data_IF_462499785700
#
_entry.id   IF_462499785700
#
_cell.length_a   1.000
_cell.length_b   1.000
_cell.length_c   1.000
_cell.angle_alpha   90.00
_cell.angle_beta   90.00
_cell.angle_gamma   90.00
#
_symmetry.space_group_name_H-M   'P 1'
#
loop_
_entity.id
_entity.type
_entity.pdbx_description
1 polymer ?
#
# COMPACT_ATOMS: atom_id res chain seq x y z
N UNK A 1 -6.23 27.26 13.53
CA UNK A 1 -5.44 26.62 11.90
C UNK A 1 -5.26 25.10 12.67
N UNK A 2 -5.97 24.01 11.63
CA UNK A 2 -5.62 22.85 12.15
C UNK A 2 -3.65 22.31 12.16
N UNK A 3 -3.38 21.93 13.36
CA UNK A 3 -2.59 21.04 13.10
C UNK A 3 -2.03 20.06 11.61
N UNK A 4 -1.05 20.01 10.55
CA UNK A 4 -0.97 19.30 9.45
C UNK A 4 0.32 18.60 9.51
N UNK A 5 0.41 17.42 9.11
CA UNK A 5 1.39 16.75 8.65
C UNK A 5 0.95 16.13 7.24
N UNK A 6 1.96 16.39 6.13
CA UNK A 6 2.48 16.10 4.55
C UNK A 6 3.45 14.84 4.59
N UNK A 7 2.28 13.16 4.48
CA UNK A 7 3.29 12.08 4.38
C UNK A 7 3.72 11.92 3.11
N UNK A 8 4.99 12.20 2.75
CA UNK A 8 5.51 12.23 1.36
C UNK A 8 6.25 10.45 1.77
N UNK A 9 7.13 10.41 0.43
CA UNK A 9 7.94 8.92 0.66
C UNK A 9 8.92 9.80 -0.85
N UNK A 10 9.77 8.49 -0.21
CA UNK A 10 10.94 8.34 -1.24
C UNK A 10 11.04 7.64 -2.48
N UNK A 11 9.66 7.00 -2.13
CA UNK A 11 9.59 6.24 -3.61
C UNK A 11 7.93 5.38 -3.62
N UNK A 12 7.64 4.31 -4.85
CA UNK A 12 6.35 3.55 -4.38
C UNK A 12 6.62 2.71 -3.63
N UNK A 13 5.08 2.10 -3.03
CA UNK A 13 5.47 1.04 -2.14
C UNK A 13 6.41 1.07 -0.89
N UNK A 14 6.87 2.30 -0.21
CA UNK A 14 7.10 2.59 0.69
C UNK A 14 6.24 2.41 1.84
N UNK A 15 4.97 2.53 2.09
CA UNK A 15 4.21 2.22 3.00
C UNK A 15 3.25 3.19 3.49
N UNK A 16 3.27 4.10 2.69
CA UNK A 16 2.39 5.82 2.64
C UNK A 16 1.19 5.62 3.49
N UNK A 17 0.57 4.34 2.62
CA UNK A 17 -0.77 4.22 3.09
C UNK A 17 -1.10 3.83 4.61
N UNK A 18 -0.04 2.63 4.51
CA UNK A 18 -0.42 1.91 6.04
C UNK A 18 0.10 3.29 7.58
N UNK A 19 1.14 4.14 6.63
CA UNK A 19 1.69 5.12 7.45
C UNK A 19 0.24 6.22 8.31
N UNK A 20 -0.54 6.30 6.85
CA UNK A 20 -1.32 7.45 6.81
C UNK A 20 -2.71 6.66 7.82
N UNK A 21 -3.31 5.83 7.58
CA UNK A 21 -3.69 5.06 8.57
C UNK A 21 -3.41 4.95 9.75
N UNK A 22 -2.04 4.45 9.95
CA UNK A 22 -1.81 4.90 11.95
C UNK A 22 -1.58 5.92 12.27
N UNK A 23 -0.93 6.80 11.25
CA UNK A 23 -1.00 8.43 11.78
C UNK A 23 -2.55 9.02 11.85
N UNK A 24 -3.98 8.68 11.26
CA UNK A 24 -4.96 8.98 11.64
C UNK A 24 -5.68 7.81 12.62
N UNK A 25 -5.53 6.78 12.68
CA UNK A 25 -6.14 5.98 13.82
C UNK A 25 -5.20 6.97 15.66
N UNK A 26 -4.42 6.91 15.64
CA UNK A 26 -3.12 7.46 16.88
C UNK A 26 -3.63 8.74 16.44
N UNK A 27 -3.55 9.52 15.93
CA UNK A 27 -4.37 11.17 16.00
C UNK A 27 -5.56 11.09 16.09
N UNK A 28 -6.79 10.15 16.29
CA UNK A 28 -8.22 10.36 16.85
C UNK A 28 -8.18 10.07 18.37
N UNK A 29 -7.13 9.49 18.53
CA UNK A 29 -6.71 9.19 20.10
C UNK A 29 -6.60 10.40 20.55
N UNK A 30 -5.73 11.91 19.96
CA UNK A 30 -5.14 12.89 20.85
C UNK A 30 -6.25 13.77 20.31
N UNK A 31 -6.73 13.83 19.34
CA UNK A 31 -7.92 15.25 18.81
C UNK A 31 -8.76 14.82 18.68
N UNK A 32 -9.93 15.65 18.70
CA UNK A 32 -11.14 15.52 18.49
C UNK A 32 -11.86 15.21 17.21
N UNK A 33 -11.20 16.23 16.26
CA UNK A 33 -11.46 15.56 14.97
C UNK A 33 -10.17 15.65 13.85
N UNK A 34 -10.14 14.75 13.36
CA UNK A 34 -9.03 14.58 12.68
C UNK A 34 -9.54 14.50 11.05
N UNK A 35 -9.04 15.05 10.13
CA UNK A 35 -8.99 15.32 8.70
C UNK A 35 -8.12 14.28 7.90
N UNK A 36 -8.59 14.12 6.61
CA UNK A 36 -7.35 13.44 5.65
C UNK A 36 -7.84 14.31 4.29
N UNK A 37 -6.90 14.38 3.68
CA UNK A 37 -6.08 15.06 2.20
C UNK A 37 -5.64 13.91 1.23
N UNK A 38 -5.97 13.68 -0.04
CA UNK A 38 -5.09 12.82 -1.22
C UNK A 38 -5.28 14.41 -2.24
N UNK A 39 -4.36 15.39 -1.96
CA UNK A 39 -4.50 15.99 -3.05
C UNK A 39 -4.19 16.18 -4.41
N UNK A 40 -3.47 15.32 -4.75
CA UNK A 40 -2.99 14.77 -5.89
C UNK A 40 -3.10 13.23 -5.87
N UNK A 41 -4.48 13.03 -6.83
CA UNK A 41 -4.54 11.43 -6.43
C UNK A 41 -4.64 10.41 -7.75
N UNK A 42 -3.40 9.96 -8.21
CA UNK A 42 -3.25 9.48 -9.40
C UNK A 42 -4.13 7.59 -9.42
N UNK A 43 -4.71 7.20 -8.80
CA UNK A 43 -5.55 5.66 -8.76
C UNK A 43 -6.78 6.34 -8.89
N UNK A 44 -7.58 6.51 -9.93
CA UNK A 44 -9.06 6.95 -9.71
C UNK A 44 -9.87 5.94 -9.25
N UNK A 45 -11.02 6.21 -8.36
CA UNK A 45 -12.09 5.46 -8.69
C UNK A 45 -13.44 5.94 -8.04
N UNK A 46 -14.75 5.85 -7.87
CA UNK A 46 -16.13 6.29 -7.78
C UNK A 46 -16.38 5.56 -6.35
N UNK A 47 -16.39 6.66 -5.24
CA UNK A 47 -17.31 6.33 -3.74
C UNK A 47 -18.47 7.11 -4.35
N UNK A 48 -20.25 6.61 -3.65
CA UNK A 48 -21.13 7.40 -3.60
C UNK A 48 -20.83 8.52 -4.63
N UNK A 49 -20.98 8.12 -5.45
CA UNK A 49 -20.73 8.72 -7.06
C UNK A 49 -19.71 10.10 -7.20
N UNK A 50 -19.09 10.16 -6.02
CA UNK A 50 -17.58 11.51 -6.43
C UNK A 50 -16.73 10.71 -6.82
N UNK A 51 -15.77 11.24 -8.14
CA UNK A 51 -14.53 10.47 -8.47
C UNK A 51 -13.20 11.38 -7.65
N UNK A 52 -12.77 10.08 -6.84
CA UNK A 52 -11.22 10.22 -5.70
C UNK A 52 -10.36 9.52 -5.95
N UNK A 53 -9.16 9.67 -5.15
CA UNK A 53 -7.84 8.53 -4.90
C UNK A 53 -8.87 7.58 -4.42
N UNK A 54 -7.94 6.65 -4.20
CA UNK A 54 -8.38 4.96 -3.76
C UNK A 54 -7.97 4.97 -2.60
N UNK A 55 -6.55 5.80 -1.83
CA UNK A 55 -6.53 6.16 -1.02
C UNK A 55 -7.18 7.04 0.00
N UNK A 56 -7.95 8.20 -0.73
CA UNK A 56 -8.80 9.04 -0.25
C UNK A 56 -10.18 8.28 -0.08
N UNK A 57 -10.38 7.22 -0.69
CA UNK A 57 -11.58 6.65 -0.53
C UNK A 57 -11.43 5.59 0.35
N UNK A 58 -10.16 4.94 0.55
CA UNK A 58 -10.29 3.91 1.95
C UNK A 58 -10.38 4.72 3.37
N UNK A 59 -9.34 6.28 2.99
CA UNK A 59 -9.78 6.62 4.75
C UNK A 59 -10.90 7.58 4.89
N UNK A 60 -11.63 7.42 3.44
CA UNK A 60 -12.76 7.90 3.97
C UNK A 60 -13.82 6.82 4.58
N UNK A 61 -14.04 5.82 4.08
CA UNK A 61 -14.79 4.60 4.68
C UNK A 61 -13.80 3.93 6.05
N UNK A 62 -13.02 3.97 6.46
CA UNK A 62 -12.38 2.91 7.11
C UNK A 62 -12.26 4.49 8.42
N UNK A 63 -12.40 5.94 8.46
CA UNK A 63 -12.85 6.77 9.57
C UNK A 63 -14.02 7.88 9.45
N UNK A 64 -15.00 7.37 8.92
CA UNK A 64 -15.92 7.66 8.63
C UNK A 64 -16.01 9.22 8.22
N UNK A 65 -15.06 9.44 7.42
CA UNK A 65 -14.62 11.22 6.95
C UNK A 65 -15.51 11.64 5.37
N UNK A 66 -17.06 10.04 5.28
CA UNK A 66 -17.35 10.25 3.81
C UNK A 66 -18.03 11.63 3.39
N UNK A 67 -18.44 12.02 4.66
CA UNK A 67 -18.89 13.76 4.22
C UNK A 67 -18.15 14.84 3.75
N UNK A 68 -17.08 14.67 3.82
CA UNK A 68 -15.86 15.78 3.10
C UNK A 68 -15.09 15.11 2.03
N UNK A 69 -16.05 13.91 1.30
CA UNK A 69 -15.36 13.12 0.20
C UNK A 69 -14.68 13.91 -0.65
N UNK A 70 -15.86 15.33 -1.12
CA UNK A 70 -15.48 15.95 -1.98
C UNK A 70 -14.18 16.85 -2.04
N UNK A 71 -13.46 17.11 -0.59
CA UNK A 71 -12.52 18.23 -0.07
C UNK A 71 -11.48 16.96 -0.13
N UNK A 72 -11.23 15.76 -0.17
CA UNK A 72 -10.36 14.98 0.40
C UNK A 72 -9.69 14.90 -1.20
N UNK A 73 -10.11 14.46 -2.14
CA UNK A 73 -9.16 14.79 -3.61
C UNK A 73 -9.74 15.23 -4.49
N UNK A 74 -8.91 16.70 -4.48
CA UNK A 74 -9.63 17.59 -4.94
C UNK A 74 -9.08 17.39 -6.74
N UNK A 75 -7.72 17.25 -7.02
CA UNK A 75 -7.16 16.42 -8.49
C UNK A 75 -6.82 15.25 -8.58
N UNK A 76 -7.97 14.18 -9.56
CA UNK A 76 -7.97 13.17 -9.88
C UNK A 76 -7.03 13.10 -10.89
N UNK A 77 -5.74 11.96 -11.22
CA UNK A 77 -5.25 11.72 -12.04
C UNK A 77 -5.91 10.95 -13.06
N UNK A 78 -6.10 10.78 -14.53
CA UNK A 78 -6.66 9.84 -15.57
C UNK A 78 -5.28 9.67 -16.16
N UNK A 79 -5.26 8.87 -17.03
CA UNK A 79 -4.50 8.28 -18.04
C UNK A 79 -3.81 9.38 -18.94
N UNK A 80 -5.02 10.47 -19.43
CA UNK A 80 -4.98 10.99 -20.24
C UNK A 80 -4.62 12.12 -19.71
N UNK A 81 -4.39 12.50 -18.35
CA UNK A 81 -4.43 13.72 -17.67
C UNK A 81 -3.10 14.64 -17.80
N UNK A 82 -1.98 14.17 -18.05
CA UNK A 82 -0.57 13.91 -18.24
C UNK A 82 -0.90 14.56 -19.62
N UNK A 83 -0.87 14.47 -20.77
CA UNK A 83 -0.84 14.57 -22.32
C UNK A 83 -2.01 15.56 -22.29
N UNK A 84 -3.10 15.73 -21.96
CA UNK A 84 -3.71 17.03 -21.68
C UNK A 84 -3.21 18.28 -21.48
N UNK A 85 -1.87 18.21 -19.92
CA UNK A 85 -1.25 19.08 -19.29
C UNK A 85 -0.38 19.63 -20.37
N UNK A 86 0.37 18.70 -21.36
CA UNK A 86 1.15 19.11 -22.26
C UNK A 86 0.61 19.39 -23.42
N UNK A 87 -0.78 19.27 -24.02
CA UNK A 87 -1.34 20.35 -24.84
C UNK A 87 -1.75 21.26 -24.81
N UNK A 88 -1.44 22.03 -23.62
CA UNK A 88 -2.17 22.98 -22.75
C UNK A 88 -3.67 23.16 -22.57
N UNK A 89 -3.91 22.30 -22.48
CA UNK A 89 -5.62 21.57 -22.31
C UNK A 89 -6.11 22.03 -21.25
N UNK A 90 -5.17 21.86 -20.04
CA UNK A 90 -5.81 21.87 -18.59
C UNK A 90 -5.41 23.05 -18.47
N UNK A 91 -5.99 23.84 -17.47
CA UNK A 91 -5.91 25.11 -16.71
C UNK A 91 -4.79 24.38 -15.12
N UNK A 92 -3.71 24.53 -15.46
CA UNK A 92 -2.87 24.47 -13.89
C UNK A 92 -3.24 24.98 -12.75
N UNK A 93 -3.30 26.16 -13.13
CA UNK A 93 -3.80 27.31 -12.02
C UNK A 93 -4.78 26.80 -11.25
N UNK A 94 -5.81 26.37 -12.11
CA UNK A 94 -6.94 26.03 -11.57
C UNK A 94 -7.11 24.61 -10.92
N UNK A 95 -5.93 24.24 -11.11
CA UNK A 95 -6.13 22.73 -10.16
C UNK A 95 -5.14 22.82 -8.99
N UNK A 96 -4.58 23.81 -8.90
CA UNK A 96 -3.69 24.45 -7.71
C UNK A 96 -4.60 24.88 -7.01
N UNK A 97 -5.41 25.38 -7.06
CA UNK A 97 -6.81 26.71 -6.30
C UNK A 97 -7.65 25.65 -6.20
N UNK A 98 -7.88 24.49 -6.47
CA UNK A 98 -9.04 23.27 -6.12
C UNK A 98 -8.49 22.75 -4.71
N UNK A 99 -7.40 22.28 -4.87
CA UNK A 99 -6.16 22.04 -3.80
C UNK A 99 -6.22 22.87 -2.48
N UNK A 100 -6.06 24.30 -2.64
CA UNK A 100 -5.99 25.09 -1.86
C UNK A 100 -7.64 25.36 -1.15
N UNK A 101 -8.28 25.67 -1.73
CA UNK A 101 -9.55 25.83 -1.64
C UNK A 101 -10.32 24.13 -1.27
N UNK A 102 -10.10 23.30 -1.26
CA UNK A 102 -9.96 22.16 -0.32
C UNK A 102 -9.94 22.12 1.17
N UNK A 103 -8.78 22.20 0.88
CA UNK A 103 -7.90 22.21 2.11
C UNK A 103 -8.24 23.01 2.94
N UNK A 104 -8.43 24.42 2.48
CA UNK A 104 -9.34 25.51 3.16
C UNK A 104 -10.23 25.12 4.37
N UNK A 105 -11.47 24.45 3.10
CA UNK A 105 -12.29 23.69 3.85
C UNK A 105 -12.01 22.92 4.91
N UNK A 106 -11.37 21.86 4.75
CA UNK A 106 -10.95 21.20 6.03
C UNK A 106 -10.11 21.43 7.25
N UNK A 107 -9.97 22.96 6.72
CA UNK A 107 -8.77 23.13 8.32
C UNK A 107 -10.19 23.93 8.88
N UNK A 108 -11.01 23.89 8.32
CA UNK A 108 -12.44 24.78 9.40
C UNK A 108 -12.79 23.64 9.83
N UNK A 109 -13.07 22.34 9.86
CA UNK A 109 -13.25 21.93 10.01
C UNK A 109 -12.92 20.61 11.19
N UNK A 110 -11.58 20.73 11.01
CA UNK A 110 -10.70 19.34 11.56
C UNK A 110 -9.66 20.16 12.19
N UNK A 111 -9.03 19.50 13.64
CA UNK A 111 -7.80 19.88 14.56
C UNK A 111 -6.69 19.24 13.88
N UNK A 112 -6.63 18.28 13.12
CA UNK A 112 -5.60 17.39 12.54
C UNK A 112 -5.80 16.98 11.26
N UNK A 113 -4.48 17.65 10.54
CA UNK A 113 -5.41 16.70 9.10
C UNK A 113 -3.77 15.97 8.52
N UNK A 114 -4.08 15.09 7.96
CA UNK A 114 -2.85 14.13 7.36
C UNK A 114 -3.35 14.17 5.73
N UNK A 115 -1.51 15.10 5.15
CA UNK A 115 -1.97 15.16 3.62
C UNK A 115 -1.51 14.13 2.97
N UNK A 116 -2.02 12.88 2.32
CA UNK A 116 -1.07 12.12 1.86
C UNK A 116 -0.16 12.55 0.38
N UNK A 117 0.75 12.82 -0.06
CA UNK A 117 1.60 12.48 -1.35
C UNK A 117 1.34 11.41 -2.49
N UNK A 118 1.91 11.84 -3.52
CA UNK A 118 1.38 10.91 -4.26
C UNK A 118 3.12 10.21 -4.70
N UNK A 119 3.34 8.85 -4.80
CA UNK A 119 4.88 8.18 -5.00
C UNK A 119 6.32 8.72 -4.57
N UNK A 120 6.53 9.41 -5.71
CA UNK A 120 7.90 10.27 -4.79
C UNK A 120 7.49 11.56 -4.92
N UNK A 121 8.97 12.22 -4.42
CA UNK A 121 8.18 13.99 -4.33
C UNK A 121 7.72 14.71 -5.77
N UNK A 122 8.80 13.90 -7.02
CA UNK A 122 8.37 14.44 -7.79
C UNK A 122 7.45 14.22 -8.97
N UNK A 123 6.45 13.48 -8.37
CA UNK A 123 5.05 12.96 -9.01
C UNK A 123 3.97 14.26 -8.82
N UNK A 124 3.58 14.59 -10.06
CA UNK A 124 2.61 15.57 -10.06
C UNK A 124 3.21 16.43 -11.24
N UNK A 125 4.73 16.97 -11.19
CA UNK A 125 5.49 17.70 -12.01
C UNK A 125 4.82 18.43 -13.47
N UNK A 126 4.79 17.12 -13.91
CA UNK A 126 3.55 17.30 -15.72
C UNK A 126 2.57 18.96 -15.11
N UNK A 127 1.88 18.83 -13.93
CA UNK A 127 0.75 19.49 -13.89
C UNK A 127 0.94 20.84 -12.87
N UNK A 128 2.74 20.69 -12.80
CA UNK A 128 3.36 21.91 -11.62
C UNK A 128 2.33 21.33 -10.22
N UNK A 129 2.56 20.31 -9.73
CA UNK A 129 1.86 20.11 -8.75
C UNK A 129 2.48 18.57 -8.00
N UNK A 130 3.95 19.43 -8.11
CA UNK A 130 4.67 18.41 -7.57
C UNK A 130 4.53 17.75 -5.97
N UNK A 131 4.98 17.05 -5.25
CA UNK A 131 4.39 17.11 -3.61
C UNK A 131 5.27 17.74 -2.76
N UNK A 132 6.38 18.12 -3.24
CA UNK A 132 7.02 19.27 -2.56
C UNK A 132 6.39 20.74 -2.81
N UNK A 133 5.85 20.80 -4.09
CA UNK A 133 5.73 22.21 -4.20
C UNK A 133 3.76 22.35 -3.45
N UNK A 134 3.36 21.50 -3.51
CA UNK A 134 1.56 20.98 -3.06
C UNK A 134 2.23 21.35 -1.01
N UNK A 135 3.26 20.63 -0.48
CA UNK A 135 3.61 20.83 0.31
C UNK A 135 3.86 22.41 0.81
N UNK A 136 4.38 23.04 0.32
CA UNK A 136 5.19 24.19 0.16
C UNK A 136 3.75 25.71 0.40
N UNK A 137 2.80 24.80 -0.95
CA UNK A 137 1.22 25.79 -1.14
C UNK A 137 0.79 25.47 0.12
N UNK A 138 0.58 24.34 1.10
CA UNK A 138 -0.21 24.00 1.69
C UNK A 138 0.48 24.68 3.22
N UNK A 139 1.73 24.95 3.33
CA UNK A 139 2.28 25.68 4.60
C UNK A 139 2.51 23.90 5.36
N UNK A 140 2.39 22.96 4.71
CA UNK A 140 2.29 21.67 5.45
C UNK A 140 3.46 21.00 5.55
N UNK A 141 4.34 20.84 6.97
CA UNK A 141 5.51 20.31 7.48
C UNK A 141 5.25 18.87 6.75
N UNK A 142 6.83 18.59 6.53
CA UNK A 142 6.72 17.24 5.67
C UNK A 142 7.23 16.01 6.08
N UNK A 143 6.26 14.90 6.45
CA UNK A 143 6.81 13.44 7.03
C UNK A 143 7.15 12.77 6.04
N UNK A 144 8.78 12.94 5.75
CA UNK A 144 9.18 11.99 4.81
C UNK A 144 9.35 10.56 4.92
N UNK A 145 8.77 9.73 4.13
CA UNK A 145 9.17 8.18 4.46
C UNK A 145 9.80 7.51 3.58
N UNK A 146 10.93 6.68 4.22
CA UNK A 146 11.87 5.98 3.48
C UNK A 146 11.53 4.31 3.45
N UNK A 147 12.28 3.58 2.79
CA UNK A 147 12.31 1.71 3.21
C UNK A 147 13.50 1.38 4.56
N UNK A 148 14.00 0.34 4.06
CA UNK A 148 14.96 0.30 4.93
C UNK A 148 16.78 0.15 4.60
N UNK A 149 17.62 -0.18 5.42
CA UNK A 149 19.04 -0.13 4.69
C UNK A 149 19.50 1.06 4.65
N UNK A 150 20.79 0.90 5.42
CA UNK A 150 21.55 2.67 5.35
C UNK A 150 21.99 3.14 4.32
N UNK A 151 22.71 2.27 3.32
CA UNK A 151 22.79 3.18 1.92
C UNK A 151 21.80 3.14 1.32
N UNK A 152 20.78 2.53 1.36
CA UNK A 152 19.83 3.07 0.53
C UNK A 152 19.26 4.33 0.96
N UNK A 153 18.77 4.20 2.05
CA UNK A 153 18.07 5.25 2.97
C UNK A 153 18.82 6.54 2.89
N UNK A 154 20.46 6.64 2.75
CA UNK A 154 20.91 7.92 2.62
C UNK A 154 20.32 8.43 1.22
N UNK A 155 21.22 7.46 0.03
CA UNK A 155 21.26 8.12 -1.09
C UNK A 155 19.89 8.49 -2.10
N UNK A 156 18.74 7.58 -1.20
CA UNK A 156 17.69 7.74 -1.50
C UNK A 156 16.60 9.29 -1.13
N UNK A 157 17.38 9.66 0.70
CA UNK A 157 16.78 10.77 1.17
C UNK A 157 17.71 11.94 0.46
N UNK A 158 18.99 11.53 0.15
CA UNK A 158 19.55 12.95 -0.72
C UNK A 158 19.08 13.59 -1.42
N UNK A 159 18.89 12.41 -2.59
CA UNK A 159 18.36 12.98 -3.81
C UNK A 159 16.54 13.65 -3.86
N UNK A 160 16.25 12.80 -2.76
CA UNK A 160 14.60 13.01 -2.77
C UNK A 160 14.34 14.36 -2.21
N UNK A 161 15.04 14.68 -0.94
CA UNK A 161 15.10 16.04 0.00
C UNK A 161 15.56 17.38 -0.94
N UNK A 162 16.08 16.99 -2.18
CA UNK A 162 16.72 18.26 -3.08
C UNK A 162 15.23 18.93 -3.44
N UNK A 163 14.44 18.22 -4.03
CA UNK A 163 13.00 18.86 -4.56
C UNK A 163 12.57 19.35 -3.34
N UNK A 164 12.20 18.88 -2.41
CA UNK A 164 11.62 19.75 -0.98
C UNK A 164 12.39 21.15 -0.81
N UNK A 165 13.63 20.95 -0.87
CA UNK A 165 14.73 21.91 -0.71
C UNK A 165 14.58 23.15 -1.51
N UNK A 166 14.32 23.05 -2.69
CA UNK A 166 14.13 23.72 -4.26
C UNK A 166 13.01 24.34 -3.79
N UNK A 167 11.56 23.68 -3.52
CA UNK A 167 10.35 24.44 -3.12
C UNK A 167 9.78 25.10 -1.57
N UNK A 168 11.43 24.49 -1.01
CA UNK A 168 11.51 25.75 0.09
C UNK A 168 9.93 25.08 1.09
N UNK A 169 9.88 23.79 0.72
CA UNK A 169 8.75 23.20 1.81
C UNK A 169 10.13 22.60 3.28
N UNK A 170 8.98 22.42 4.13
CA UNK A 170 9.76 22.13 5.17
C UNK A 170 9.82 20.72 5.67
N UNK A 171 11.09 20.00 5.71
CA UNK A 171 10.87 18.57 6.14
C UNK A 171 11.44 18.73 7.44
N UNK A 172 10.51 18.05 8.55
CA UNK A 172 10.86 18.07 9.72
C UNK A 172 11.36 16.53 10.37
N UNK A 173 10.55 15.38 9.60
CA UNK A 173 10.96 14.09 9.84
C UNK A 173 11.16 13.33 8.74
N UNK A 174 12.20 12.50 8.94
CA UNK A 174 12.16 11.03 8.28
C UNK A 174 11.89 9.92 8.79
N UNK A 175 10.63 9.03 8.23
CA UNK A 175 10.64 7.56 8.89
C UNK A 175 10.88 6.53 8.32
N UNK A 176 11.65 6.29 9.08
CA UNK A 176 12.50 4.87 8.14
C UNK A 176 11.56 3.54 8.39
N UNK A 177 10.93 3.06 7.38
CA UNK A 177 9.83 2.15 7.57
C UNK A 177 10.36 0.64 7.04
N UNK A 178 9.72 -0.50 7.41
CA UNK A 178 10.47 -1.67 6.76
C UNK A 178 11.27 -1.92 6.92
N UNK A 179 11.58 -1.88 8.99
CA UNK A 179 12.69 -2.41 9.62
C UNK A 179 13.22 -3.98 9.56
N UNK A 180 14.29 -4.76 9.64
CA UNK A 180 14.55 -5.57 10.18
C UNK A 180 14.27 -5.58 11.57
N UNK A 181 13.74 -6.21 12.17
CA UNK A 181 13.46 -6.37 13.89
C UNK A 181 14.98 -6.15 14.13
N UNK A 182 15.49 -7.27 14.15
CA UNK A 182 16.65 -7.96 14.67
C UNK A 182 18.27 -6.65 13.91
N UNK A 183 17.76 -5.71 13.11
CA UNK A 183 18.80 -4.89 13.03
C UNK A 183 18.10 -3.17 13.44
N UNK A 184 17.41 -2.86 13.48
CA UNK A 184 16.08 -1.68 14.22
C UNK A 184 16.87 -1.00 14.15
N UNK A 185 17.67 -0.61 15.86
CA UNK A 185 18.04 -0.35 16.68
C UNK A 185 19.31 0.26 15.89
N UNK A 186 20.33 -0.88 15.35
CA UNK A 186 21.45 -0.64 14.90
C UNK A 186 21.49 0.59 13.84
N UNK A 187 20.38 -0.16 12.90
CA UNK A 187 20.06 0.77 12.14
C UNK A 187 19.95 2.00 12.07
N UNK A 188 18.40 2.56 13.03
CA UNK A 188 18.13 3.91 13.26
C UNK A 188 19.60 4.89 14.01
N UNK A 189 20.61 4.15 15.08
CA UNK A 189 21.50 4.86 15.31
C UNK A 189 22.72 4.91 14.19
N UNK A 190 23.05 4.40 12.68
CA UNK A 190 23.66 5.10 12.07
C UNK A 190 23.15 5.98 11.17
N UNK A 191 21.58 6.16 10.88
CA UNK A 191 21.33 7.25 10.17
C UNK A 191 20.99 7.99 11.02
N UNK A 192 20.70 8.01 12.08
CA UNK A 192 20.78 9.30 13.29
C UNK A 192 21.79 10.11 13.14
N UNK A 193 23.17 9.20 13.06
CA UNK A 193 24.06 10.12 12.78
C UNK A 193 24.40 10.39 11.19
N UNK A 194 24.64 9.86 10.86
CA UNK A 194 24.60 10.12 9.02
C UNK A 194 23.71 11.46 9.01
N UNK A 195 22.69 11.90 9.27
CA UNK A 195 21.61 12.86 9.55
C UNK A 195 21.79 14.14 10.31
N UNK A 196 22.50 13.67 11.30
CA UNK A 196 23.32 14.48 12.64
C UNK A 196 23.18 16.02 11.86
N UNK A 197 23.38 16.49 10.91
CA UNK A 197 24.17 17.67 10.57
C UNK A 197 22.29 18.33 9.59
N UNK A 198 21.77 17.52 9.51
CA UNK A 198 20.13 17.81 8.99
C UNK A 198 18.89 18.73 9.50
N UNK A 199 18.16 19.32 8.97
CA UNK A 199 17.10 19.83 10.12
C UNK A 199 16.19 19.07 10.62
N UNK A 200 16.31 18.06 9.88
CA UNK A 200 15.36 17.02 10.31
C UNK A 200 15.32 15.77 11.45
N UNK A 201 14.35 15.01 11.95
CA UNK A 201 14.87 14.03 12.74
C UNK A 201 14.45 12.99 11.97
N UNK A 202 15.38 11.53 12.45
CA UNK A 202 15.34 10.22 11.54
C UNK A 202 14.25 9.78 13.45
N UNK A 203 12.81 9.00 12.45
CA UNK A 203 12.28 8.04 13.44
C UNK A 203 12.26 6.69 12.72
N UNK A 204 12.07 5.71 13.65
CA UNK A 204 11.34 3.95 13.00
C UNK A 204 9.85 4.08 12.80
N UNK A 205 9.74 3.78 12.21
CA UNK A 205 8.37 3.12 11.41
C UNK A 205 8.29 1.37 11.51
N UNK A 206 7.54 0.92 11.01
CA UNK A 206 7.20 -0.32 11.04
C UNK A 206 8.58 -1.58 11.04
N UNK A 207 8.46 -2.98 11.25
CA UNK A 207 9.17 -3.55 11.41
C UNK A 207 8.59 -4.00 10.00
N UNK A 208 9.16 -4.90 9.16
CA UNK A 208 8.86 -5.81 8.31
C UNK A 208 7.81 -6.75 8.17
N UNK A 209 6.81 -6.92 7.91
CA UNK A 209 6.04 -7.97 8.27
C UNK A 209 5.43 -8.74 6.79
N UNK A 210 5.79 -9.92 6.63
CA UNK A 210 5.02 -10.30 5.14
C UNK A 210 3.45 -9.88 5.53
N UNK A 211 2.80 -10.43 6.49
CA UNK A 211 1.36 -10.18 6.80
C UNK A 211 0.84 -8.51 5.98
N UNK A 212 1.48 -7.69 6.27
CA UNK A 212 1.00 -6.23 6.06
C UNK A 212 1.65 -6.60 4.25
N UNK A 213 2.44 -7.14 3.97
CA UNK A 213 2.48 -6.96 2.59
C UNK A 213 2.15 -8.04 1.69
N UNK A 214 1.17 -8.68 2.61
CA UNK A 214 0.40 -9.88 1.69
C UNK A 214 -0.97 -9.64 1.65
N UNK A 215 -1.37 -10.71 0.28
CA UNK A 215 -2.76 -10.11 -0.10
C UNK A 215 -3.76 -11.49 0.71
N UNK A 216 -5.19 -11.34 0.28
CA UNK A 216 -5.89 -12.37 0.97
C UNK A 216 -6.17 -13.13 -0.50
N UNK A 217 -6.80 -14.34 -0.03
CA UNK A 217 -7.55 -15.22 -1.28
C UNK A 217 -8.41 -13.79 -2.07
N UNK A 218 -9.23 -13.97 -1.27
CA UNK A 218 -10.62 -12.91 -1.95
C UNK A 218 -10.15 -11.65 -2.44
N UNK A 219 -9.12 -11.13 -1.92
CA UNK A 219 -8.64 -9.94 -2.86
C UNK A 219 -7.68 -10.47 -4.27
N UNK A 220 -7.35 -11.49 -4.07
CA UNK A 220 -6.60 -12.40 -5.42
C UNK A 220 -8.08 -12.62 -6.71
N UNK A 221 -9.32 -13.00 -6.05
CA UNK A 221 -10.25 -13.41 -6.60
C UNK A 221 -10.90 -12.57 -7.35
N UNK A 222 -11.08 -11.01 -7.02
CA UNK A 222 -10.94 -9.39 -7.20
C UNK A 222 -10.07 -8.99 -8.33
N UNK A 223 -8.87 -9.08 -7.90
CA UNK A 223 -7.82 -8.79 -8.82
C UNK A 223 -8.32 -9.28 -10.28
N UNK A 224 -8.06 -10.55 -9.91
CA UNK A 224 -8.29 -11.47 -11.41
C UNK A 224 -9.45 -11.60 -12.00
N UNK A 225 -10.55 -10.73 -11.31
CA UNK A 225 -11.87 -11.14 -11.80
C UNK A 225 -12.62 -12.77 -11.73
N UNK A 226 -12.08 -13.27 -10.66
CA UNK A 226 -12.77 -15.05 -11.04
C UNK A 226 -12.81 -15.41 -9.26
N UNK A 227 -14.01 -16.34 -10.00
CA UNK A 227 -14.27 -16.80 -8.57
C UNK A 227 -13.72 -17.77 -7.77
N UNK A 228 -13.53 -17.90 -6.42
CA UNK A 228 -12.56 -18.92 -5.59
C UNK A 228 -13.43 -20.21 -5.49
N UNK A 229 -12.91 -21.36 -5.88
CA UNK A 229 -13.29 -22.46 -5.89
C UNK A 229 -13.00 -23.19 -4.71
N UNK A 230 -13.62 -24.83 -4.72
CA UNK A 230 -13.21 -25.33 -3.49
C UNK A 230 -13.84 -24.50 -1.93
N UNK A 231 -12.56 -24.97 -0.70
CA UNK A 231 -13.07 -23.91 0.08
C UNK A 231 -12.98 -22.34 0.05
N UNK A 232 -14.19 -21.96 0.07
CA UNK A 232 -14.73 -20.87 -0.02
C UNK A 232 -14.46 -20.01 1.39
N UNK A 233 -14.39 -20.57 2.33
CA UNK A 233 -14.34 -20.24 3.62
C UNK A 233 -12.79 -19.71 4.39
N UNK A 234 -11.83 -20.14 3.45
CA UNK A 234 -10.85 -19.64 3.23
C UNK A 234 -10.45 -18.58 2.46
N UNK A 235 -11.73 -17.53 1.66
CA UNK A 235 -11.69 -15.96 1.35
C UNK A 235 -10.46 -14.80 2.25
N UNK A 236 -10.80 -15.37 3.02
CA UNK A 236 -10.13 -14.23 4.12
C UNK A 236 -8.51 -14.40 4.28
N UNK A 237 -7.94 -16.12 4.13
CA UNK A 237 -6.50 -16.35 3.71
C UNK A 237 -5.96 -15.44 3.44
N UNK A 238 -4.64 -15.12 4.35
CA UNK A 238 -3.35 -14.08 3.79
C UNK A 238 -2.55 -15.12 2.95
N UNK A 239 -2.01 -15.07 2.00
CA UNK A 239 -0.96 -15.31 1.15
C UNK A 239 0.05 -15.05 1.22
N UNK A 240 1.05 -16.19 2.34
CA UNK A 240 2.87 -15.42 2.85
C UNK A 240 3.30 -15.69 1.58
N UNK A 241 3.54 -16.54 1.08
CA UNK A 241 4.05 -16.75 -0.71
C UNK A 241 3.88 -17.20 -1.86
N UNK A 242 3.70 -16.52 -3.07
CA UNK A 242 3.25 -16.79 -4.21
C UNK A 242 4.84 -17.72 -4.90
N UNK A 243 4.01 -18.92 -5.90
CA UNK A 243 5.13 -19.70 -5.88
C UNK A 243 4.85 -20.28 -7.51
N UNK A 244 6.16 -20.39 -8.54
CA UNK A 244 5.76 -20.76 -9.31
C UNK A 244 5.69 -22.45 -9.41
N UNK A 245 4.79 -22.75 -9.72
CA UNK A 245 5.15 -24.26 -9.91
C UNK A 245 5.90 -25.02 -11.27
N UNK A 246 6.83 -24.40 -11.44
CA UNK A 246 7.89 -24.46 -12.52
C UNK A 246 8.99 -25.71 -12.80
N UNK A 247 9.23 -25.75 -11.55
CA UNK A 247 10.42 -26.89 -11.12
C UNK A 247 9.58 -28.04 -10.57
N UNK A 248 10.57 -29.55 -10.81
CA UNK A 248 10.32 -31.03 -10.30
C UNK A 248 8.89 -30.94 -9.27
N UNK A 249 7.63 -31.75 -9.47
CA UNK A 249 6.53 -31.92 -8.43
C UNK A 249 7.31 -32.31 -7.44
N UNK A 250 8.42 -32.95 -6.92
CA UNK A 250 9.10 -33.19 -5.74
C UNK A 250 9.69 -31.71 -5.42
N UNK A 251 10.42 -31.11 -6.19
CA UNK A 251 11.18 -29.97 -5.83
C UNK A 251 10.15 -28.63 -5.36
N UNK A 252 9.05 -28.39 -6.07
CA UNK A 252 7.69 -27.53 -5.76
C UNK A 252 6.93 -27.99 -4.37
N UNK A 253 7.22 -29.43 -3.78
CA UNK A 253 6.63 -29.78 -2.98
C UNK A 253 7.69 -29.33 -1.71
N UNK A 254 8.75 -29.67 -2.05
CA UNK A 254 10.10 -29.59 -1.50
C UNK A 254 10.08 -27.96 -0.30
N UNK A 255 9.76 -27.09 -1.45
CA UNK A 255 9.80 -25.69 -1.58
C UNK A 255 8.66 -25.00 -0.46
N UNK A 256 7.59 -26.04 -0.66
CA UNK A 256 6.22 -25.42 0.21
C UNK A 256 6.51 -24.89 1.63
N UNK A 257 5.97 -23.86 1.55
CA UNK A 257 6.30 -22.80 2.83
C UNK A 257 4.68 -22.52 3.31
N UNK A 258 4.51 -22.13 4.87
CA UNK A 258 3.53 -21.47 5.30
C UNK A 258 2.96 -20.72 4.28
N UNK A 259 1.44 -21.07 3.97
CA UNK A 259 0.53 -20.27 3.29
C UNK A 259 1.25 -19.94 1.82
N UNK A 260 1.41 -20.53 0.98
CA UNK A 260 1.90 -20.54 -0.32
C UNK A 260 0.56 -20.59 -0.98
N UNK A 261 0.72 -19.57 -1.89
CA UNK A 261 -0.21 -19.73 -3.32
C UNK A 261 0.60 -20.36 -4.58
N UNK A 262 0.17 -21.52 -4.83
CA UNK A 262 0.34 -21.98 -6.04
C UNK A 262 0.52 -21.42 -7.63
N UNK A 263 1.24 -21.12 -8.51
CA UNK A 263 0.80 -20.95 -9.77
C UNK A 263 0.54 -22.15 -10.63
N UNK A 264 0.37 -23.13 -11.11
CA UNK A 264 0.36 -23.89 -11.73
C UNK A 264 -0.03 -24.08 -13.07
N UNK A 265 0.16 -24.76 -14.00
CA UNK A 265 -0.36 -25.05 -15.28
C UNK A 265 -1.57 -26.03 -15.80
N UNK A 266 -2.81 -25.94 -16.07
CA UNK A 266 -3.81 -26.94 -16.34
C UNK A 266 -2.94 -27.92 -16.58
N UNK A 267 -1.85 -27.87 -17.93
CA UNK A 267 -1.26 -29.37 -18.32
C UNK A 267 -0.48 -30.00 -17.54
N UNK A 268 -0.15 -29.93 -16.52
CA UNK A 268 0.35 -29.98 -14.95
C UNK A 268 -0.32 -30.85 -13.96
N UNK A 269 -1.22 -31.95 -14.54
CA UNK A 269 -2.11 -33.08 -13.71
C UNK A 269 -1.13 -33.63 -12.86
N UNK A 270 0.14 -34.10 -13.02
CA UNK A 270 0.87 -35.09 -11.63
C UNK A 270 1.07 -34.03 -10.92
N UNK A 271 1.19 -32.92 -10.74
CA UNK A 271 0.99 -31.97 -9.85
C UNK A 271 -0.04 -31.44 -8.94
N UNK A 272 -0.84 -31.00 -10.42
CA UNK A 272 -2.19 -30.65 -9.22
C UNK A 272 -2.44 -31.92 -8.69
N UNK A 273 -2.80 -32.95 -9.34
CA UNK A 273 -3.26 -34.18 -8.11
C UNK A 273 -2.37 -34.49 -6.83
N UNK A 274 -0.58 -34.31 -7.11
CA UNK A 274 0.07 -34.16 -5.67
C UNK A 274 -0.52 -33.01 -4.89
N UNK A 275 -0.59 -31.79 -4.86
CA UNK A 275 -0.98 -30.69 -4.23
C UNK A 275 -2.41 -31.09 -3.87
N UNK A 276 -3.28 -31.50 -5.07
CA UNK A 276 -4.39 -31.66 -4.09
C UNK A 276 -4.86 -33.49 -3.24
N UNK A 277 -3.82 -34.20 -3.10
CA UNK A 277 -3.24 -35.33 -2.00
C UNK A 277 -2.67 -34.42 -0.70
N UNK A 278 -1.94 -33.84 -0.92
CA UNK A 278 -1.07 -33.26 0.18
C UNK A 278 -2.01 -32.42 1.09
N UNK A 279 -2.78 -31.29 0.24
CA UNK A 279 -3.88 -30.72 0.94
C UNK A 279 -5.17 -31.76 1.66
N UNK A 280 -4.97 -32.85 1.67
CA UNK A 280 -5.77 -33.82 2.47
C UNK A 280 -5.29 -33.89 3.97
N UNK A 281 -3.47 -33.78 4.17
CA UNK A 281 -2.91 -34.02 5.06
C UNK A 281 -3.22 -32.76 6.08
N UNK A 282 -3.32 -32.77 7.32
CA UNK A 282 -3.37 -31.26 8.09
C UNK A 282 -1.82 -30.81 8.28
N UNK A 283 -0.73 -31.35 8.25
CA UNK A 283 0.53 -30.36 8.11
C UNK A 283 0.37 -29.40 6.41
N UNK A 284 0.04 -29.90 5.48
CA UNK A 284 -0.20 -29.22 4.42
C UNK A 284 -1.40 -28.10 4.52
N UNK A 285 -2.35 -28.08 4.74
CA UNK A 285 -3.49 -27.55 5.42
C UNK A 285 -3.10 -25.90 5.40
N UNK A 286 -1.65 -26.03 6.62
CA UNK A 286 -1.18 -24.43 6.58
C UNK A 286 -0.43 -24.22 5.79
N UNK A 287 0.48 -25.02 5.25
CA UNK A 287 1.38 -24.80 4.17
C UNK A 287 0.91 -24.26 2.71
N UNK A 288 -0.60 -25.15 2.21
CA UNK A 288 -1.60 -24.71 0.85
C UNK A 288 -2.36 -23.86 0.92
N UNK A 289 -2.00 -22.10 0.70
CA UNK A 289 -2.80 -21.51 0.73
C UNK A 289 -4.04 -21.43 -0.05
N UNK A 290 -3.81 -22.10 -1.91
CA UNK A 290 -4.59 -22.16 -2.88
C UNK A 290 -3.73 -22.39 -4.06
N UNK A 291 -4.42 -22.80 -5.39
CA UNK A 291 -3.94 -22.94 -6.67
C UNK A 291 -4.50 -21.80 -7.45
N UNK A 292 -3.76 -21.09 -8.26
CA UNK A 292 -3.98 -20.31 -9.68
C UNK A 292 -3.65 -21.49 -10.49
N UNK A 293 -4.55 -22.05 -11.43
CA UNK A 293 -4.21 -22.63 -12.33
C UNK A 293 -4.42 -21.90 -13.96
N UNK A 294 -3.61 -21.92 -14.18
CA UNK A 294 -3.41 -21.16 -15.61
C UNK A 294 -3.35 -22.19 -16.93
N UNK A 295 -4.25 -21.50 -18.01
CA UNK A 295 -3.76 -21.93 -19.44
C UNK A 295 -5.01 -22.11 -20.34
N UNK A 296 -4.84 -22.36 -21.61
CA UNK A 296 -5.59 -21.86 -22.51
C UNK A 296 -6.86 -23.44 -22.39
N UNK A 297 -5.79 -24.80 -22.16
CA UNK A 297 -6.55 -26.25 -22.76
C UNK A 297 -7.35 -26.33 -20.89
N UNK A 298 -8.67 -26.43 -21.12
CA UNK A 298 -9.11 -27.14 -19.28
C UNK A 298 -8.47 -28.16 -18.55
N UNK A 299 -8.19 -28.07 -17.42
CA UNK A 299 -8.01 -29.72 -16.65
C UNK A 299 -8.80 -30.65 -17.23
N UNK A 300 -7.69 -31.43 -17.24
CA UNK A 300 -8.11 -32.75 -17.38
C UNK A 300 -9.29 -33.47 -16.29
N UNK A 301 -10.50 -34.21 -17.06
CA UNK A 301 -11.25 -34.82 -16.37
C UNK A 301 -11.47 -35.22 -15.34
N UNK A 302 -10.28 -36.34 -15.05
CA UNK A 302 -10.13 -37.07 -13.89
C UNK A 302 -9.66 -36.10 -12.92
N UNK A 303 -8.39 -35.26 -13.22
CA UNK A 303 -7.96 -34.44 -12.27
C UNK A 303 -8.17 -33.15 -11.71
N UNK A 304 -9.79 -33.11 -12.39
CA UNK A 304 -10.27 -31.97 -12.13
C UNK A 304 -11.76 -32.23 -10.87
N UNK A 305 -11.95 -34.00 -11.27
CA UNK A 305 -12.44 -34.29 -10.17
C UNK A 305 -12.26 -34.57 -8.74
N UNK A 306 -10.50 -34.44 -8.53
CA UNK A 306 -9.50 -35.13 -7.76
C UNK A 306 -9.36 -33.39 -6.81
N UNK A 307 -9.30 -32.67 -7.69
CA UNK A 307 -9.66 -30.86 -7.26
C UNK A 307 -10.66 -30.48 -6.41
N UNK A 308 -11.70 -30.81 -6.93
CA UNK A 308 -12.79 -30.54 -6.09
C UNK A 308 -12.84 -31.60 -4.79
N UNK A 309 -12.65 -32.79 -5.57
CA UNK A 309 -13.08 -33.82 -3.90
C UNK A 309 -12.34 -33.74 -2.68
N UNK A 310 -10.93 -32.63 -2.94
CA UNK A 310 -9.88 -32.20 -2.17
C UNK A 310 -10.28 -31.15 -1.75
N UNK A 311 -11.12 -30.28 -2.11
CA UNK A 311 -11.69 -28.72 -1.34
C UNK A 311 -10.52 -27.67 -1.12
N UNK A 312 -9.14 -28.25 -1.73
CA UNK A 312 -8.79 -26.92 -2.37
C UNK A 312 -9.05 -25.78 -2.97
N UNK A 313 -8.53 -24.69 -1.67
CA UNK A 313 -9.04 -23.39 -2.92
C UNK A 313 -8.21 -23.34 -3.90
N UNK A 314 -8.93 -22.72 -5.09
CA UNK A 314 -8.36 -22.72 -6.29
C UNK A 314 -8.81 -21.62 -7.11
N UNK A 315 -8.10 -21.02 -7.99
CA UNK A 315 -9.08 -20.29 -9.48
C UNK A 315 -8.69 -20.69 -10.52
N UNK A 316 -9.46 -20.60 -11.17
CA UNK A 316 -8.86 -21.20 -13.28
C UNK A 316 -9.08 -19.86 -13.68
N UNK A 317 -7.90 -20.16 -14.86
CA UNK A 317 -7.84 -18.54 -15.77
C UNK A 317 -7.04 -18.99 -16.68
N UNK A 318 -7.02 -18.09 -17.95
CA UNK A 318 -6.38 -18.54 -19.59
C UNK A 318 -5.11 -17.24 -19.38
N UNK A 319 -5.16 -16.46 -18.64
CA UNK A 319 -3.43 -15.90 -18.36
C UNK A 319 -2.35 -16.52 -18.15
N UNK A 320 -1.44 -16.39 -18.70
CA UNK A 320 -0.09 -16.86 -18.37
C UNK A 320 0.82 -16.86 -16.93
N UNK A 321 1.28 -17.77 -16.29
CA UNK A 321 1.80 -17.93 -15.17
C UNK A 321 2.64 -16.63 -14.66
N UNK A 322 3.33 -16.15 -15.76
CA UNK A 322 4.38 -14.92 -15.80
C UNK A 322 3.68 -13.41 -15.06
N UNK A 323 2.35 -13.28 -16.05
CA UNK A 323 1.55 -12.19 -15.63
C UNK A 323 0.76 -12.40 -14.76
N UNK A 324 -0.08 -13.34 -14.53
CA UNK A 324 -0.69 -13.46 -12.81
C UNK A 324 0.28 -13.52 -11.67
N UNK A 325 2.11 -13.80 -11.60
CA UNK A 325 2.93 -13.57 -10.74
C UNK A 325 3.18 -12.59 -10.38
N UNK A 326 3.34 -11.61 -11.37
CA UNK A 326 3.61 -10.05 -11.41
C UNK A 326 1.91 -9.43 -11.15
N UNK A 327 1.07 -10.12 -11.71
CA UNK A 327 -0.38 -9.14 -11.09
C UNK A 327 -0.12 -9.34 -9.77
N UNK A 328 -0.55 -10.34 -9.17
CA UNK A 328 -0.46 -10.76 -7.20
C UNK A 328 0.53 -10.14 -7.16
N UNK A 329 2.05 -10.78 -7.27
CA UNK A 329 2.93 -9.80 -6.24
C UNK A 329 2.85 -8.49 -6.40
N UNK A 330 2.45 -7.60 -7.50
CA UNK A 330 2.69 -6.47 -7.71
C UNK A 330 1.16 -5.57 -6.83
N UNK A 331 0.08 -6.41 -6.30
CA UNK A 331 -1.22 -5.92 -6.02
C UNK A 331 -1.19 -6.30 -4.54
N UNK A 332 -0.12 -6.97 -4.22
CA UNK A 332 -0.38 -7.53 -2.37
C UNK A 332 0.39 -6.08 -1.86
N UNK A 333 0.20 -4.95 -2.73
CA UNK A 333 0.78 -3.70 -1.91
C UNK A 333 -0.59 -3.07 -1.74
N UNK A 334 -1.84 -3.01 -1.56
CA UNK A 334 -2.71 -1.69 -1.90
C UNK A 334 -3.44 -2.00 -0.55
N UNK A 335 -3.87 -1.10 0.27
CA UNK A 335 -5.29 -1.06 1.61
C UNK A 335 -6.30 -1.21 1.22
N UNK A 336 -7.54 -1.86 1.10
CA UNK A 336 -8.78 -1.56 1.15
C UNK A 336 -9.22 -1.75 2.42
N UNK A 337 -10.75 -0.53 2.21
CA UNK A 337 -11.84 -1.36 3.59
C UNK A 337 -12.38 -2.07 3.88
N UNK A 338 -12.28 -3.57 3.30
CA UNK A 338 -12.47 -4.55 3.19
C UNK A 338 -11.70 -5.63 4.34
N UNK A 339 -10.47 -5.04 4.10
CA UNK A 339 -9.51 -5.52 4.85
C UNK A 339 -9.40 -5.61 6.03
N UNK A 340 -10.82 -5.82 7.24
CA UNK A 340 -10.60 -5.52 8.55
C UNK A 340 -9.47 -6.14 9.58
N UNK A 341 -9.05 -7.50 9.24
CA UNK A 341 -8.15 -7.72 10.01
C UNK A 341 -6.62 -7.28 9.60
N UNK A 342 -6.18 -7.08 8.44
CA UNK A 342 -5.13 -6.29 7.84
C UNK A 342 -5.08 -4.52 8.53
N UNK A 343 -5.91 -3.92 8.52
CA UNK A 343 -6.42 -2.63 9.10
C UNK A 343 -6.65 -2.84 10.65
N UNK A 344 -6.70 -3.57 11.34
CA UNK A 344 -6.60 -4.39 12.71
C UNK A 344 -5.14 -4.12 13.18
N UNK A 345 -4.84 -5.12 12.62
CA UNK A 345 -3.24 -5.39 12.63
C UNK A 345 -2.52 -4.18 12.36
N UNK A 346 -2.76 -3.46 12.08
CA UNK A 346 -2.23 -1.85 11.37
C UNK A 346 -1.59 -1.31 12.57
N UNK A 347 -3.34 -0.87 13.13
CA UNK A 347 -3.53 -0.18 14.54
C UNK A 347 -3.04 -0.50 15.61
N UNK A 348 -2.85 -2.56 15.99
CA UNK A 348 -2.48 -2.89 16.91
C UNK A 348 -0.73 -2.32 16.80
N UNK A 349 -0.16 -2.67 15.65
CA UNK A 349 1.21 -2.29 15.50
C UNK A 349 1.34 -0.39 15.79
N UNK A 350 0.67 0.39 15.21
CA UNK A 350 0.41 1.27 15.28
C UNK A 350 1.19 2.09 16.52
N UNK A 351 0.31 1.29 17.87
CA UNK A 351 0.50 2.21 19.00
C UNK A 351 1.51 1.03 19.82
N UNK A 352 1.96 0.20 19.52
CA UNK A 352 3.04 -0.58 19.67
C UNK A 352 4.64 -0.18 18.91
N UNK A 353 4.26 0.73 18.08
CA UNK A 353 5.55 0.49 17.04
C UNK A 353 5.70 2.08 16.98
N UNK A 354 4.77 2.99 16.12
CA UNK A 354 5.19 4.35 16.52
C UNK A 354 4.83 5.20 17.63
N UNK A 355 6.10 5.98 17.62
CA UNK A 355 5.55 6.93 19.38
C UNK A 355 5.34 8.21 18.68
N UNK A 356 3.76 8.46 18.03
CA UNK A 356 2.82 9.16 18.06
C UNK A 356 3.26 10.85 18.50
N UNK A 357 3.79 10.46 19.44
CA UNK A 357 3.69 11.73 20.48
C UNK A 357 4.82 12.18 20.18
N UNK A 358 5.91 11.83 19.96
CA UNK A 358 7.39 12.09 19.15
C UNK A 358 7.22 12.53 17.70
N UNK A 359 6.29 12.13 17.16
CA UNK A 359 5.77 12.62 15.26
C UNK A 359 5.06 13.81 15.62
N UNK A 360 4.04 14.46 16.99
CA UNK A 360 3.31 15.25 16.60
C UNK A 360 4.23 16.24 17.13
N UNK A 361 4.98 16.57 18.26
CA UNK A 361 5.56 17.40 18.90
C UNK A 361 6.75 17.92 17.52
N UNK A 362 7.17 17.25 16.52
CA UNK A 362 7.89 17.89 15.16
C UNK A 362 6.94 18.97 15.01
N UNK A 363 5.98 18.28 14.48
CA UNK A 363 4.65 19.15 13.83
C UNK A 363 4.16 20.32 14.68
N UNK A 364 4.43 20.64 15.69
CA UNK A 364 3.91 21.60 16.53
C UNK A 364 4.18 22.96 16.35
N UNK A 365 5.91 23.12 16.48
CA UNK A 365 6.44 23.91 16.16
C UNK A 365 6.17 25.01 14.62
#
# INVERSE_FOLDING_TARGET
>A
MARKIFVAASGQNIGKTTISVSLLHLAQKKYGRVGFMKPLGPKPTVLRGIHVDKDAALMAQVFDLTKDLRYMSPVVVYPETSRQAIDGKLNLPELADRIMTSFAELEKHYDFIIIEGSGHPGVGSVLNLSNARIAKMLGAPVLMLSGGGVGNVIDTLAMNSALFKLEGADVRGVLVNKLFTEKRDTMLDYLTRAFAAQPFSVLGGFDYKPVLANPSLGRVARLLDLPLHGNRREVKRIIHHVQIGAASTQRVTEMLRDSTLLLVTSSRDELLVTLANLYQMPEFHQQIAGLVISGQAPVSGITQRIIDRSNIPYFRTNQTTTDLYKLITEDVSKLTAKDTEKLALIRSLAEERLNFDAIDDLFAQ
#
